data_IF_712367753808
#
_entry.id   IF_712367753808
#
_cell.length_a   1.000
_cell.length_b   1.000
_cell.length_c   1.000
_cell.angle_alpha   90.00
_cell.angle_beta   90.00
_cell.angle_gamma   90.00
#
_symmetry.space_group_name_H-M   'P 1'
#
loop_
_entity.id
_entity.type
_entity.pdbx_description
1 polymer ?
#
# COMPACT_ATOMS: atom_id res chain seq x y z
N UNK A 1 -26.14 -13.70 24.80
CA UNK A 1 -26.18 -12.05 24.26
C UNK A 1 -24.83 -11.84 23.65
N UNK A 2 -24.53 -11.88 22.48
CA UNK A 2 -23.74 -11.72 21.86
C UNK A 2 -22.96 -10.73 21.89
N UNK A 3 -21.97 -9.97 22.13
CA UNK A 3 -21.32 -9.01 22.71
C UNK A 3 -20.62 -8.69 20.96
N UNK A 4 -21.15 -7.93 19.71
CA UNK A 4 -20.51 -7.21 19.09
C UNK A 4 -19.34 -6.73 18.81
N UNK A 5 -18.49 -6.71 19.64
CA UNK A 5 -17.03 -5.65 19.91
C UNK A 5 -17.18 -4.74 18.34
N UNK A 6 -17.67 -3.93 17.97
CA UNK A 6 -17.55 -2.98 16.82
C UNK A 6 -16.25 -2.29 16.72
N UNK A 7 -15.41 -2.56 15.82
CA UNK A 7 -14.31 -1.28 16.00
C UNK A 7 -14.48 -0.05 15.14
N UNK A 8 -15.23 0.76 16.12
CA UNK A 8 -15.26 1.85 15.69
C UNK A 8 -14.51 2.95 16.02
N UNK A 9 -13.25 2.50 16.77
CA UNK A 9 -12.33 3.38 17.82
C UNK A 9 -11.59 4.29 16.81
N UNK A 10 -11.68 4.57 15.00
CA UNK A 10 -11.25 5.10 14.35
C UNK A 10 -11.24 6.72 14.42
N UNK A 11 -12.01 7.20 15.02
CA UNK A 11 -13.28 8.64 14.81
C UNK A 11 -12.17 9.79 15.63
N UNK A 12 -11.47 9.68 17.35
CA UNK A 12 -11.49 10.27 18.07
C UNK A 12 -9.73 10.37 18.07
N UNK A 13 -9.01 10.64 17.41
CA UNK A 13 -7.11 10.73 17.41
C UNK A 13 -7.31 12.65 17.79
N UNK A 14 -7.45 13.23 18.68
CA UNK A 14 -6.78 13.70 19.56
C UNK A 14 -5.56 14.95 18.67
N UNK A 15 -4.24 14.07 18.81
CA UNK A 15 -3.19 14.08 18.64
C UNK A 15 -1.93 13.08 18.07
N UNK A 16 -1.13 13.25 17.20
CA UNK A 16 -0.31 12.43 16.81
C UNK A 16 1.68 12.95 18.03
N UNK A 17 1.99 11.51 18.18
CA UNK A 17 3.50 12.08 18.46
C UNK A 17 4.91 10.96 18.02
N UNK A 18 5.34 10.89 19.14
CA UNK A 18 6.56 10.05 18.56
C UNK A 18 7.29 10.35 20.29
N UNK A 19 8.34 8.84 20.49
CA UNK A 19 8.88 8.77 21.29
C UNK A 19 10.13 7.38 21.37
N UNK A 20 11.44 7.75 22.15
CA UNK A 20 11.82 6.15 21.85
C UNK A 20 11.41 5.22 23.28
N UNK A 21 10.85 3.73 22.89
CA UNK A 21 10.47 3.18 23.90
C UNK A 21 10.87 2.83 25.23
N UNK A 22 9.95 3.53 26.20
CA UNK A 22 10.56 3.38 27.32
C UNK A 22 10.63 1.91 27.83
N UNK A 23 9.82 0.95 27.78
CA UNK A 23 10.22 -0.20 28.38
C UNK A 23 9.41 -1.06 26.81
N UNK A 24 9.67 -2.43 26.61
CA UNK A 24 9.06 -3.21 25.26
C UNK A 24 8.02 -3.95 26.01
N UNK A 25 7.13 -3.01 26.81
CA UNK A 25 5.86 -3.90 27.20
C UNK A 25 4.96 -3.13 26.58
N UNK A 26 4.82 -2.43 25.68
CA UNK A 26 4.11 -1.83 24.56
C UNK A 26 3.76 -2.84 22.90
N UNK A 27 2.43 -3.30 22.52
CA UNK A 27 2.13 -3.64 21.71
C UNK A 27 1.95 -2.99 20.30
N UNK A 28 2.54 -3.05 19.12
CA UNK A 28 1.82 -1.97 18.16
C UNK A 28 0.72 -2.50 17.38
N UNK A 29 -0.17 -1.01 17.30
CA UNK A 29 -1.12 -1.40 16.95
C UNK A 29 -1.83 -1.43 15.32
N UNK A 30 -0.54 -1.83 14.49
CA UNK A 30 -0.79 -1.86 13.72
C UNK A 30 -1.76 -3.44 12.83
N UNK A 31 -2.78 -2.97 12.02
CA UNK A 31 -3.75 -3.85 11.53
C UNK A 31 -3.19 -5.21 10.88
N UNK A 32 -1.63 -5.68 10.86
CA UNK A 32 -1.01 -6.93 10.62
C UNK A 32 0.07 -6.61 10.98
N UNK A 33 0.03 -6.51 12.63
CA UNK A 33 1.30 -6.77 13.64
C UNK A 33 0.80 -6.46 14.57
N UNK A 34 1.06 -8.19 15.24
CA UNK A 34 1.02 -8.57 16.59
C UNK A 34 2.49 -7.94 17.60
N UNK A 35 3.48 -7.86 17.42
CA UNK A 35 5.09 -7.58 17.78
C UNK A 35 4.85 -6.56 18.51
N UNK A 36 5.53 -6.67 20.03
CA UNK A 36 6.00 -5.91 20.87
C UNK A 36 6.97 -4.83 20.20
N UNK A 37 7.09 -4.07 20.69
CA UNK A 37 7.71 -2.57 20.52
C UNK A 37 9.04 -2.56 22.02
N UNK A 38 10.33 -3.01 21.30
CA UNK A 38 11.80 -2.92 22.19
C UNK A 38 11.97 -1.80 22.87
N UNK A 39 12.03 -1.79 23.82
CA UNK A 39 12.39 -0.58 24.70
C UNK A 39 13.88 0.36 23.63
N UNK A 40 14.14 0.94 23.99
CA UNK A 40 15.11 2.13 23.03
C UNK A 40 14.51 2.33 21.59
N UNK A 41 13.95 1.37 20.56
CA UNK A 41 13.43 1.71 19.30
C UNK A 41 12.25 2.69 19.33
N UNK A 42 12.34 3.63 18.17
CA UNK A 42 11.73 4.31 17.70
C UNK A 42 10.38 4.27 17.45
N UNK A 43 9.10 4.64 18.35
CA UNK A 43 7.81 4.54 17.57
C UNK A 43 6.91 5.99 17.56
N UNK A 44 5.69 5.43 16.87
CA UNK A 44 4.90 6.54 16.78
C UNK A 44 3.91 6.04 17.52
N UNK A 45 2.73 7.31 17.87
CA UNK A 45 1.46 6.68 18.58
C UNK A 45 0.34 8.14 18.24
N UNK A 46 -0.98 7.59 18.60
CA UNK A 46 -1.91 8.67 18.14
C UNK A 46 -2.33 8.59 20.16
N UNK A 47 -2.69 10.11 20.05
CA UNK A 47 -3.77 10.00 21.31
C UNK A 47 -5.13 10.25 21.03
N UNK A 48 -5.20 8.92 21.83
CA UNK A 48 -6.98 9.15 22.20
C UNK A 48 -7.83 9.53 23.12
N UNK A 49 -9.05 9.72 23.26
CA UNK A 49 -9.82 9.71 24.53
C UNK A 49 -9.36 8.34 25.38
N UNK A 50 -9.37 8.93 26.65
CA UNK A 50 -8.94 7.56 27.83
C UNK A 50 -10.42 7.23 27.74
N UNK A 51 -11.32 5.51 27.38
CA UNK A 51 -12.79 5.03 27.89
C UNK A 51 -12.77 5.03 29.42
N UNK A 52 -11.56 4.83 29.96
CA UNK A 52 -11.86 4.13 31.49
C UNK A 52 -11.50 5.34 32.44
N UNK A 53 -11.69 6.37 31.98
CA UNK A 53 -11.00 8.28 32.78
C UNK A 53 -12.15 8.97 32.84
N UNK A 54 -12.64 8.98 33.92
CA UNK A 54 -13.89 9.94 33.84
C UNK A 54 -13.77 11.72 33.23
N UNK A 55 -14.00 11.87 32.77
CA UNK A 55 -13.86 13.67 31.85
C UNK A 55 -13.79 14.66 32.99
N UNK A 56 -13.86 14.51 34.28
CA UNK A 56 -14.18 15.17 35.49
C UNK A 56 -12.11 15.24 35.90
N UNK A 57 -11.22 14.22 35.31
CA UNK A 57 -9.93 14.10 35.52
C UNK A 57 -9.16 15.32 34.95
N UNK A 58 -7.83 15.11 35.16
CA UNK A 58 -6.98 16.17 34.32
C UNK A 58 -6.76 15.49 32.32
N UNK A 59 -6.42 16.65 31.76
CA UNK A 59 -5.81 16.33 30.61
C UNK A 59 -5.10 15.58 30.14
N UNK A 60 -4.22 15.19 30.70
CA UNK A 60 -3.29 14.42 30.74
C UNK A 60 -3.81 13.28 30.87
N UNK A 61 -4.66 12.77 32.23
CA UNK A 61 -5.12 11.47 32.63
C UNK A 61 -6.49 11.27 31.65
N UNK A 62 -6.85 11.76 31.10
CA UNK A 62 -7.97 11.75 29.95
C UNK A 62 -7.35 11.22 28.49
N UNK A 63 -5.97 11.37 28.23
CA UNK A 63 -5.92 11.19 27.05
C UNK A 63 -4.78 9.72 27.10
N UNK A 64 -4.88 8.50 26.29
CA UNK A 64 -4.10 7.38 26.23
C UNK A 64 -3.01 6.91 24.82
N UNK A 65 -2.16 6.72 24.73
CA UNK A 65 -1.33 7.08 23.77
C UNK A 65 -1.05 5.31 23.19
N UNK A 66 -1.80 5.34 21.75
CA UNK A 66 -1.78 3.78 20.93
C UNK A 66 -0.68 3.92 20.31
N UNK A 67 0.37 2.87 20.43
CA UNK A 67 1.93 3.05 20.12
C UNK A 67 1.83 2.20 18.63
N UNK A 68 2.65 2.64 17.89
CA UNK A 68 3.03 1.93 16.71
C UNK A 68 4.52 1.88 16.08
N UNK A 69 4.91 0.81 15.53
CA UNK A 69 5.90 0.40 14.47
C UNK A 69 5.62 2.24 13.47
N UNK A 70 7.21 2.82 13.40
CA UNK A 70 6.85 3.46 12.41
C UNK A 70 6.48 3.06 10.62
N UNK A 71 6.34 2.40 10.27
CA UNK A 71 5.98 1.57 9.10
C UNK A 71 4.51 1.11 9.27
N UNK A 72 4.28 0.65 10.39
CA UNK A 72 2.81 0.06 10.61
C UNK A 72 1.75 1.62 11.20
N UNK A 73 2.33 2.55 11.34
CA UNK A 73 1.50 3.92 11.68
C UNK A 73 1.60 4.71 10.29
N UNK A 74 2.70 4.62 9.39
CA UNK A 74 2.29 4.86 7.79
C UNK A 74 1.47 4.23 7.17
N UNK A 75 1.48 2.85 6.99
CA UNK A 75 0.30 2.02 7.12
C UNK A 75 -1.16 2.33 7.70
N UNK A 76 -1.54 2.66 8.73
CA UNK A 76 -2.31 3.18 8.98
C UNK A 76 -2.94 4.44 9.12
N UNK A 77 -1.92 5.66 8.83
CA UNK A 77 -2.46 6.54 7.80
C UNK A 77 -3.02 6.61 6.36
N UNK A 78 -2.23 5.33 5.78
CA UNK A 78 -2.57 4.99 4.48
C UNK A 78 -3.94 4.52 4.13
N UNK A 79 -4.88 4.20 5.25
CA UNK A 79 -6.13 3.81 5.69
C UNK A 79 -6.67 4.24 6.18
N UNK A 80 -8.71 4.65 5.96
CA UNK A 80 -9.55 5.05 7.34
C UNK A 80 -9.94 5.93 6.26
N UNK A 81 -11.21 6.66 7.15
CA UNK A 81 -12.03 7.67 6.20
C UNK A 81 -11.20 8.78 5.40
N UNK A 82 -11.88 9.42 4.63
CA UNK A 82 -11.46 10.80 3.96
C UNK A 82 -10.96 12.14 4.79
N UNK A 83 -11.70 12.15 6.41
CA UNK A 83 -11.86 13.17 7.10
C UNK A 83 -11.36 12.91 8.20
N UNK A 84 -10.23 11.53 8.62
CA UNK A 84 -9.65 10.87 8.94
C UNK A 84 -8.33 11.98 9.28
N UNK A 85 -7.52 12.65 10.30
CA UNK A 85 -6.44 12.97 10.61
C UNK A 85 -5.46 12.46 10.24
N UNK A 86 -4.63 13.24 9.46
CA UNK A 86 -3.35 12.76 8.92
C UNK A 86 -2.35 14.02 9.42
N UNK A 87 -1.07 13.63 9.85
CA UNK A 87 0.10 14.61 9.87
C UNK A 87 0.84 14.91 8.29
N UNK A 88 0.41 16.45 8.07
CA UNK A 88 0.43 17.01 6.69
C UNK A 88 2.04 17.73 7.25
N UNK A 89 2.60 17.82 8.77
CA UNK A 89 3.44 18.49 8.68
C UNK A 89 4.22 17.65 10.23
N UNK A 90 4.93 16.95 9.61
CA UNK A 90 6.22 16.21 10.79
C UNK A 90 6.69 16.84 12.41
N UNK A 91 7.22 18.10 11.78
CA UNK A 91 8.00 18.73 13.04
C UNK A 91 6.70 19.44 13.39
N UNK A 92 5.61 19.89 13.37
CA UNK A 92 4.28 20.21 14.23
C UNK A 92 3.53 19.57 14.85
N UNK A 93 3.07 18.59 14.13
CA UNK A 93 1.97 17.35 14.01
C UNK A 93 2.65 16.52 15.07
N UNK A 94 3.86 16.15 14.49
CA UNK A 94 4.30 14.60 16.07
C UNK A 94 4.78 15.36 17.27
N UNK A 95 4.16 15.41 18.31
CA UNK A 95 4.71 15.41 19.55
C UNK A 95 6.32 14.68 19.90
N UNK A 96 7.05 15.72 20.90
CA UNK A 96 8.18 14.66 20.29
C UNK A 96 9.21 14.47 19.56
N UNK A 97 8.69 15.29 18.70
CA UNK A 97 9.83 15.29 17.48
C UNK A 97 11.18 15.85 17.38
N UNK A 98 11.31 16.81 17.93
CA UNK A 98 12.31 17.62 18.24
C UNK A 98 13.74 17.04 19.30
N UNK A 99 12.83 16.11 20.07
CA UNK A 99 13.49 15.16 21.23
C UNK A 99 14.31 14.15 20.46
N UNK A 100 14.54 13.93 18.93
CA UNK A 100 14.17 12.79 18.47
C UNK A 100 15.87 12.73 18.09
N UNK A 101 16.50 12.07 17.74
CA UNK A 101 18.16 12.20 17.53
C UNK A 101 17.79 12.87 15.92
N UNK A 102 18.99 13.53 15.26
CA UNK A 102 19.22 13.96 14.15
C UNK A 102 18.66 12.47 12.68
N UNK A 103 19.29 11.80 13.09
CA UNK A 103 19.24 10.77 12.14
C UNK A 103 17.50 10.17 12.28
N UNK A 104 16.72 10.04 12.98
CA UNK A 104 15.31 9.62 13.10
C UNK A 104 14.63 10.94 12.95
N UNK A 105 15.07 12.08 13.32
CA UNK A 105 13.70 13.26 12.67
C UNK A 105 14.22 13.25 11.25
N UNK A 106 15.29 13.31 10.16
CA UNK A 106 15.78 13.85 9.07
C UNK A 106 14.99 11.99 8.55
N UNK A 107 14.72 10.75 9.26
CA UNK A 107 14.44 9.51 8.61
C UNK A 107 12.81 9.89 8.45
N UNK A 108 12.54 10.55 9.90
CA UNK A 108 10.71 10.65 9.30
C UNK A 108 10.17 11.89 8.35
N UNK A 109 11.03 12.60 8.08
CA UNK A 109 11.26 13.94 7.28
C UNK A 109 10.99 13.16 5.84
N UNK A 110 11.84 12.39 5.62
CA UNK A 110 11.82 11.67 4.68
C UNK A 110 10.91 10.71 4.33
N UNK A 111 10.54 10.08 4.89
CA UNK A 111 9.22 8.97 4.68
C UNK A 111 8.06 9.54 5.02
N UNK A 112 7.03 10.95 5.56
CA UNK A 112 6.08 11.42 5.56
C UNK A 112 6.32 12.46 4.20
N UNK A 113 7.22 13.35 4.10
CA UNK A 113 7.16 13.83 2.44
C UNK A 113 7.05 13.04 1.46
N UNK A 114 7.40 11.97 0.98
CA UNK A 114 7.48 10.89 0.12
C UNK A 114 5.33 10.31 0.35
N UNK A 115 4.71 10.30 1.54
CA UNK A 115 3.31 10.11 1.61
C UNK A 115 2.69 11.20 1.35
N UNK A 116 3.29 12.79 1.66
CA UNK A 116 2.83 13.51 0.96
C UNK A 116 2.41 13.57 -0.34
N UNK A 117 3.83 13.42 -1.09
CA UNK A 117 3.68 13.81 -3.09
C UNK A 117 2.83 12.30 -3.38
N UNK A 118 2.62 10.77 -2.28
CA UNK A 118 1.26 10.13 -2.55
C UNK A 118 0.04 10.57 -2.78
N UNK A 119 -0.12 11.53 -1.70
CA UNK A 119 -1.83 11.85 -1.56
C UNK A 119 -1.76 13.16 -2.23
N UNK A 120 -1.00 13.68 -2.79
CA UNK A 120 -1.39 14.63 -3.73
C UNK A 120 -1.24 14.64 -5.22
N UNK A 121 -0.57 13.46 -5.92
CA UNK A 121 -0.38 12.94 -7.18
C UNK A 121 -1.99 11.91 -7.19
N UNK A 122 -2.61 11.89 -6.44
CA UNK A 122 -3.77 10.97 -6.64
C UNK A 122 -4.88 12.13 -5.78
N UNK A 123 -4.60 13.15 -5.79
CA UNK A 123 -6.07 13.81 -5.63
C UNK A 123 -6.60 14.10 -6.40
N UNK A 124 -8.20 14.61 -6.37
CA UNK A 124 -9.09 14.71 -7.44
C UNK A 124 -8.80 15.35 -8.85
N UNK A 125 -8.00 16.05 -8.53
CA UNK A 125 -7.33 17.65 -9.23
C UNK A 125 -6.31 16.77 -10.33
N UNK A 126 -6.16 15.89 -10.08
CA UNK A 126 -5.04 15.37 -11.22
C UNK A 126 -4.92 14.84 -12.03
N UNK A 127 -4.80 15.69 -13.09
CA UNK A 127 -4.96 15.16 -14.86
C UNK A 127 -4.48 13.83 -14.92
N UNK A 128 -3.03 13.25 -14.62
CA UNK A 128 -2.65 12.19 -14.89
C UNK A 128 -2.77 11.03 -14.35
N UNK A 129 -3.97 10.82 -13.25
CA UNK A 129 -4.31 9.71 -12.60
C UNK A 129 -5.26 9.32 -13.28
N UNK A 130 -5.36 7.70 -13.94
CA UNK A 130 -5.83 7.16 -14.33
C UNK A 130 -7.05 6.44 -13.52
N UNK A 131 -8.49 6.95 -13.69
CA UNK A 131 -9.71 6.49 -12.71
C UNK A 131 -10.76 5.97 -13.22
N UNK A 132 -11.33 4.28 -12.51
CA UNK A 132 -12.49 3.76 -12.75
C UNK A 132 -12.90 4.26 -11.65
N UNK A 133 -14.47 4.46 -11.79
CA UNK A 133 -15.57 4.71 -11.30
C UNK A 133 -16.73 3.69 -11.39
N UNK A 134 -17.22 2.81 -10.41
CA UNK A 134 -17.91 1.79 -10.18
C UNK A 134 -19.46 2.12 -8.95
N UNK A 135 -20.02 1.73 -9.22
CA UNK A 135 -21.63 2.08 -8.73
C UNK A 135 -22.21 0.56 -8.58
N UNK A 136 -22.70 -0.04 -7.54
CA UNK A 136 -23.85 -1.01 -7.38
C UNK A 136 -24.94 0.07 -6.98
N UNK A 137 -26.15 -0.28 -7.65
CA UNK A 137 -27.16 0.68 -7.67
C UNK A 137 -28.26 -0.22 -6.49
N UNK A 138 -28.17 -1.06 -6.45
CA UNK A 138 -29.08 -2.03 -5.63
C UNK A 138 -28.62 -1.71 -3.86
N UNK A 139 -27.40 -1.65 -3.68
CA UNK A 139 -26.62 -1.69 -2.59
C UNK A 139 -26.34 -0.29 -2.28
N UNK A 140 -27.12 0.87 -2.77
CA UNK A 140 -26.18 1.87 -3.02
C UNK A 140 -24.41 1.92 -2.65
N UNK A 141 -23.90 1.46 -3.28
CA UNK A 141 -22.39 1.71 -3.32
C UNK A 141 -21.38 2.08 -4.08
N UNK A 142 -20.44 2.84 -3.36
CA UNK A 142 -19.43 3.04 -5.04
C UNK A 142 -18.36 2.51 -4.67
N UNK A 143 -17.17 2.33 -5.57
CA UNK A 143 -16.04 2.26 -5.56
C UNK A 143 -15.06 2.69 -6.60
N UNK A 144 -14.53 3.86 -6.21
CA UNK A 144 -13.44 4.58 -7.33
C UNK A 144 -11.77 4.00 -7.16
N UNK A 145 -11.49 3.63 -8.02
CA UNK A 145 -10.28 3.00 -7.98
C UNK A 145 -8.94 4.28 -8.93
N UNK A 146 -8.43 5.23 -8.19
CA UNK A 146 -7.15 5.91 -9.08
C UNK A 146 -5.95 5.00 -9.28
N UNK A 147 -5.12 5.31 -10.19
CA UNK A 147 -3.99 4.98 -10.13
C UNK A 147 -2.69 5.58 -10.80
N UNK A 148 -1.82 5.84 -10.24
CA UNK A 148 -0.73 6.90 -10.81
C UNK A 148 0.68 6.51 -10.67
N UNK A 149 1.11 5.46 -11.65
CA UNK A 149 2.51 5.52 -12.17
C UNK A 149 2.56 3.77 -11.17
N UNK A 150 3.22 3.64 -9.90
CA UNK A 150 3.36 2.58 -9.32
C UNK A 150 2.31 2.42 -7.94
N UNK A 151 1.07 3.66 -7.71
CA UNK A 151 0.46 3.95 -6.82
C UNK A 151 -1.28 3.93 -7.17
N UNK A 152 -1.73 3.11 -5.73
CA UNK A 152 -3.06 3.52 -6.53
C UNK A 152 -3.53 3.71 -5.11
N UNK A 153 -4.76 4.58 -5.24
CA UNK A 153 -5.93 5.22 -3.94
C UNK A 153 -7.28 4.68 -4.12
N UNK A 154 -7.67 4.02 -3.59
CA UNK A 154 -9.18 3.17 -3.67
C UNK A 154 -9.96 4.11 -2.75
N UNK A 155 -11.05 5.02 -3.17
CA UNK A 155 -11.90 5.20 -2.23
C UNK A 155 -13.36 4.49 -2.59
N UNK A 156 -14.00 4.58 -0.92
CA UNK A 156 -15.29 3.52 -1.08
C UNK A 156 -16.25 3.87 0.01
N UNK A 157 -17.35 4.02 -0.70
CA UNK A 157 -18.66 4.54 0.30
C UNK A 157 -19.88 4.26 -0.11
N UNK A 158 -20.86 4.76 0.47
CA UNK A 158 -22.08 4.85 0.34
C UNK A 158 -22.76 5.70 -0.61
N UNK A 159 -23.48 5.67 -1.61
CA UNK A 159 -24.46 6.38 -2.51
C UNK A 159 -24.84 7.63 -1.92
N UNK A 160 -24.95 9.05 -1.92
CA UNK A 160 -25.97 9.93 -1.55
C UNK A 160 -25.20 9.88 0.06
N UNK A 161 -24.75 9.65 0.58
CA UNK A 161 -23.86 10.05 1.97
C UNK A 161 -22.70 11.29 1.79
N UNK A 162 -22.26 11.97 2.51
CA UNK A 162 -21.04 12.45 2.27
C UNK A 162 -19.76 12.08 2.39
N UNK A 163 -18.90 12.27 1.05
CA UNK A 163 -18.18 11.60 1.27
C UNK A 163 -16.78 11.89 2.31
N UNK A 164 -17.05 12.43 3.15
CA UNK A 164 -16.50 12.52 4.47
C UNK A 164 -16.12 11.34 5.45
N UNK A 165 -17.30 9.99 4.72
CA UNK A 165 -17.08 9.10 5.83
C UNK A 165 -16.96 8.01 4.57
N UNK A 166 -16.46 8.24 3.31
CA UNK A 166 -15.61 7.41 2.26
C UNK A 166 -14.33 6.76 3.23
N UNK A 167 -13.95 5.46 2.85
CA UNK A 167 -13.10 4.82 3.00
C UNK A 167 -11.96 5.20 2.21
N UNK A 168 -10.69 5.91 2.04
CA UNK A 168 -9.50 6.07 1.34
C UNK A 168 -8.51 5.02 1.69
N UNK A 169 -8.16 4.08 0.85
CA UNK A 169 -6.80 2.97 0.91
C UNK A 169 -5.76 3.42 -0.23
N UNK A 170 -4.85 3.91 0.44
CA UNK A 170 -3.21 4.15 -0.03
C UNK A 170 -2.63 3.14 -0.37
N UNK A 171 -2.20 2.55 -1.64
CA UNK A 171 -1.03 1.39 -1.91
C UNK A 171 -0.11 1.32 -2.49
N UNK A 172 1.21 1.15 -2.49
CA UNK A 172 2.12 0.95 -3.62
C UNK A 172 2.69 -0.29 -4.14
N UNK A 173 3.08 -0.65 -5.06
CA UNK A 173 3.77 -1.69 -5.53
C UNK A 173 4.69 -1.25 -6.36
N UNK A 174 5.74 -2.01 -6.47
CA UNK A 174 7.01 -2.38 -6.72
C UNK A 174 7.19 -1.91 -8.40
N UNK A 175 6.56 -2.12 -8.55
CA UNK A 175 6.61 -1.75 -10.59
C UNK A 175 4.58 -0.87 -10.92
N UNK A 176 5.03 -0.45 -11.97
CA UNK A 176 3.40 0.07 -12.64
C UNK A 176 2.49 -0.97 -12.97
N UNK A 177 3.12 -1.77 -13.57
CA UNK A 177 2.42 -3.15 -13.78
C UNK A 177 1.71 -3.89 -12.66
N UNK A 178 2.33 -3.89 -11.67
CA UNK A 178 2.00 -4.52 -10.71
C UNK A 178 0.57 -4.15 -9.96
N UNK A 179 1.24 -2.51 -10.24
CA UNK A 179 -0.41 -1.52 -9.75
C UNK A 179 -1.32 -1.74 -10.63
N UNK A 180 -1.31 -1.94 -12.23
CA UNK A 180 -2.39 -1.79 -12.90
C UNK A 180 -3.00 -2.99 -12.80
N UNK A 181 -2.21 -4.47 -12.70
CA UNK A 181 -2.76 -5.81 -12.37
C UNK A 181 -3.93 -6.15 -10.99
N UNK A 182 -3.37 -4.68 -10.25
CA UNK A 182 -4.39 -4.88 -9.16
C UNK A 182 -5.29 -4.25 -9.56
N UNK A 183 -5.36 -2.93 -10.13
CA UNK A 183 -6.82 -2.02 -10.52
C UNK A 183 -7.72 -3.30 -11.30
N UNK A 184 -7.58 -3.44 -12.37
CA UNK A 184 -7.86 -4.57 -13.27
C UNK A 184 -8.53 -5.76 -12.09
N UNK A 185 -7.34 -6.63 -11.35
CA UNK A 185 -8.47 -7.62 -10.67
C UNK A 185 -9.19 -6.68 -9.52
N UNK A 186 -9.16 -5.53 -9.30
CA UNK A 186 -10.16 -4.95 -8.19
C UNK A 186 -11.56 -4.77 -9.01
N UNK A 187 -11.10 -3.88 -10.56
CA UNK A 187 -12.58 -3.99 -11.17
C UNK A 187 -13.18 -5.11 -11.45
N UNK A 188 -12.57 -6.02 -12.07
CA UNK A 188 -13.21 -7.32 -12.40
C UNK A 188 -13.91 -8.51 -11.07
N UNK A 189 -13.36 -8.15 -9.77
CA UNK A 189 -13.84 -8.36 -8.49
C UNK A 189 -14.88 -7.71 -8.75
N UNK A 190 -15.08 -6.16 -8.65
CA UNK A 190 -16.58 -5.64 -8.38
C UNK A 190 -17.33 -5.91 -9.45
N UNK A 191 -17.37 -5.62 -10.84
CA UNK A 191 -17.95 -6.18 -12.22
C UNK A 191 -18.60 -7.76 -11.42
N UNK A 192 -18.15 -8.57 -10.94
CA UNK A 192 -18.96 -10.09 -10.50
C UNK A 192 -19.70 -9.44 -9.37
N UNK A 193 -19.26 -8.96 -8.54
CA UNK A 193 -20.20 -8.30 -7.35
C UNK A 193 -21.19 -7.35 -7.85
N UNK A 194 -21.78 -7.46 -9.24
CA UNK A 194 -22.65 -6.28 -9.50
C UNK A 194 -22.53 -5.24 -9.84
N UNK A 195 -21.50 -4.51 -9.49
CA UNK A 195 -21.04 -3.05 -9.91
C UNK A 195 -20.71 -2.81 -11.22
N UNK A 196 -21.19 -1.55 -11.18
CA UNK A 196 -21.41 -0.91 -13.07
C UNK A 196 -20.30 0.15 -13.34
N UNK A 197 -19.90 -0.01 -14.05
CA UNK A 197 -18.44 0.79 -14.62
C UNK A 197 -19.24 2.25 -15.06
N UNK A 198 -19.46 3.39 -14.16
CA UNK A 198 -19.95 4.63 -14.40
C UNK A 198 -19.26 5.52 -15.40
N UNK A 199 -17.66 5.64 -14.76
CA UNK A 199 -16.98 6.90 -15.56
C UNK A 199 -15.27 6.18 -15.59
N UNK A 200 -14.80 5.79 -16.45
CA UNK A 200 -13.39 5.46 -16.86
C UNK A 200 -12.60 7.16 -17.24
N UNK A 201 -11.52 6.96 -16.91
CA UNK A 201 -10.39 7.99 -17.04
C UNK A 201 -9.48 7.37 -17.32
N UNK A 202 -8.71 7.64 -18.88
CA UNK A 202 -7.54 6.86 -18.78
C UNK A 202 -7.05 6.48 -20.21
N UNK A 203 -6.33 6.28 -21.25
CA UNK A 203 -6.10 6.41 -22.73
C UNK A 203 -6.55 4.93 -22.86
N UNK A 204 -7.69 4.81 -24.07
CA UNK A 204 -8.09 3.58 -24.19
C UNK A 204 -6.33 2.86 -25.22
N UNK A 205 -6.04 1.92 -24.47
CA UNK A 205 -5.05 0.55 -25.54
C UNK A 205 -6.53 0.30 -26.14
N UNK A 206 -6.41 0.12 -27.66
CA UNK A 206 -7.49 -0.61 -27.93
C UNK A 206 -7.48 -2.17 -27.95
N UNK A 207 -8.97 -2.58 -27.21
CA UNK A 207 -9.21 -4.09 -28.01
C UNK A 207 -10.53 -4.42 -28.39
N UNK A 208 -11.39 -3.41 -29.45
CA UNK A 208 -12.10 -3.67 -30.02
C UNK A 208 -12.31 -5.45 -30.83
N UNK A 209 -12.48 -6.43 -30.08
CA UNK A 209 -12.67 -7.47 -30.87
C UNK A 209 -14.73 -8.12 -30.88
N UNK A 210 -15.61 -7.07 -31.37
CA UNK A 210 -16.84 -7.58 -31.57
C UNK A 210 -16.62 -8.86 -32.43
N UNK A 211 -16.45 -9.91 -32.30
CA UNK A 211 -16.31 -10.86 -33.54
C UNK A 211 -18.22 -11.36 -33.43
N UNK A 212 -18.67 -10.16 -34.38
CA UNK A 212 -19.98 -10.35 -35.53
C UNK A 212 -20.16 -11.63 -36.06
N UNK A 213 -20.74 -12.54 -36.33
CA UNK A 213 -20.47 -13.39 -37.45
C UNK A 213 -21.68 -12.90 -38.75
N UNK A 214 -20.78 -13.51 -39.86
CA UNK A 214 -21.33 -13.46 -41.05
C UNK A 214 -20.49 -14.31 -42.23
N UNK A 215 -21.61 -15.38 -43.38
CA UNK A 215 -21.29 -15.78 -43.85
C UNK A 215 -21.58 -15.84 -45.09
N UNK A 216 -20.91 -16.96 -46.14
CA UNK A 216 -20.80 -17.28 -47.29
C UNK A 216 -19.84 -15.98 -48.24
N UNK A 217 -19.12 -16.09 -49.49
CA UNK A 217 -19.11 -17.25 -50.21
C UNK A 217 -17.80 -17.24 -51.04
N UNK A 218 -17.85 -18.35 -51.80
CA UNK A 218 -16.24 -19.49 -52.20
C UNK A 218 -16.16 -18.07 -53.55
N UNK A 219 -14.88 -18.20 -53.54
CA UNK A 219 -14.08 -18.34 -55.09
C UNK A 219 -12.78 -17.95 -54.98
N UNK A 220 -11.39 -19.47 -55.04
CA UNK A 220 -11.36 -19.97 -56.32
C UNK A 220 -10.22 -19.53 -56.86
N UNK A 221 -9.08 -19.36 -56.69
CA UNK A 221 -8.12 -19.71 -57.58
C UNK A 221 -6.60 -19.76 -56.95
N UNK A 222 -5.88 -20.56 -57.38
CA UNK A 222 -4.43 -20.99 -57.41
C UNK A 222 -3.83 -21.04 -59.07
N UNK A 223 -2.56 -20.41 -59.57
CA UNK A 223 -1.25 -21.34 -58.45
C UNK A 223 -0.50 -20.07 -58.71
N UNK A 224 0.76 -20.31 -58.92
CA UNK A 224 1.93 -21.80 -58.49
C UNK A 224 3.16 -21.74 -57.95
N UNK A 225 3.86 -22.60 -58.45
CA UNK A 225 4.88 -23.07 -57.45
C UNK A 225 6.23 -22.54 -57.81
N UNK A 226 6.71 -22.70 -56.90
CA UNK A 226 8.66 -22.36 -57.07
C UNK A 226 9.67 -22.83 -55.77
N UNK A 227 10.22 -23.83 -55.42
CA UNK A 227 11.19 -23.62 -55.08
C UNK A 227 12.49 -24.77 -55.23
N UNK A 228 13.47 -24.47 -55.72
CA UNK A 228 14.73 -24.88 -54.40
C UNK A 228 16.25 -24.27 -54.33
N UNK A 229 17.21 -24.31 -53.70
CA UNK A 229 17.65 -25.36 -53.30
C UNK A 229 18.68 -25.22 -52.34
N UNK A 230 18.76 -25.74 -50.57
CA UNK A 230 19.29 -27.20 -50.24
C UNK A 230 21.00 -26.32 -50.06
N UNK A 231 21.66 -26.23 -49.41
CA UNK A 231 22.70 -26.51 -48.57
C UNK A 231 22.81 -26.77 -46.89
N UNK A 232 23.97 -27.57 -46.96
CA UNK A 232 24.20 -28.31 -45.56
C UNK A 232 25.35 -28.06 -44.68
N UNK A 233 25.52 -28.40 -43.30
CA UNK A 233 26.54 -28.85 -42.65
C UNK A 233 27.50 -27.23 -42.37
N UNK A 234 28.18 -27.57 -40.79
CA UNK A 234 27.92 -28.65 -39.85
C UNK A 234 28.66 -28.44 -38.28
N UNK A 235 28.28 -29.38 -37.54
CA UNK A 235 28.87 -29.24 -36.03
C UNK A 235 30.17 -28.85 -35.57
N UNK A 236 30.41 -28.35 -34.45
CA UNK A 236 30.63 -28.78 -33.31
C UNK A 236 31.05 -28.01 -32.16
N UNK A 237 30.56 -28.73 -30.63
CA UNK A 237 31.20 -29.74 -29.95
C UNK A 237 32.39 -28.52 -29.79
N UNK A 238 32.56 -28.31 -28.13
CA UNK A 238 33.32 -29.57 -27.23
C UNK A 238 33.16 -28.68 -25.83
N UNK A 239 32.78 -29.16 -24.49
CA UNK A 239 32.85 -29.34 -23.17
C UNK A 239 33.94 -29.31 -22.51
N UNK A 240 34.69 -28.49 -21.83
CA UNK A 240 35.36 -29.04 -19.89
C UNK A 240 34.93 -28.48 -19.13
N UNK A 241 35.26 -28.99 -18.01
CA UNK A 241 36.21 -29.10 -16.25
C UNK A 241 36.29 -27.70 -15.85
N UNK A 242 35.98 -27.15 -14.58
CA UNK A 242 36.03 -28.04 -13.31
C UNK A 242 37.14 -28.13 -12.31
N UNK A 243 37.31 -26.79 -11.75
CA UNK A 243 37.71 -26.82 -9.96
C UNK A 243 37.23 -26.23 -8.71
N UNK A 244 36.67 -26.35 -7.70
CA UNK A 244 37.04 -27.27 -6.95
C UNK A 244 38.29 -26.23 -6.53
N UNK A 245 38.15 -25.72 -5.06
CA UNK A 245 39.05 -24.55 -4.33
C UNK A 245 38.43 -24.49 -2.91
N UNK A 246 38.73 -25.53 -1.86
CA UNK A 246 38.47 -25.61 -0.69
C UNK A 246 39.27 -25.21 0.11
N UNK A 247 39.84 -24.64 1.16
CA UNK A 247 40.24 -24.74 2.29
C UNK A 247 40.09 -23.63 3.72
N UNK A 248 39.79 -24.26 4.51
CA UNK A 248 40.08 -24.27 5.91
C UNK A 248 40.16 -22.47 6.44
N UNK A 249 39.05 -22.21 7.62
CA UNK A 249 39.61 -21.05 8.60
C UNK A 249 41.10 -21.61 9.57
N UNK A 250 41.59 -21.07 10.43
CA UNK A 250 42.11 -21.26 11.93
C UNK A 250 41.28 -20.78 12.88
N UNK A 251 41.25 -21.82 13.61
CA UNK A 251 41.30 -21.71 15.03
C UNK A 251 41.61 -21.06 16.34
N UNK A 252 40.97 -20.48 16.96
CA UNK A 252 40.75 -20.65 18.48
C UNK A 252 41.72 -20.65 19.47
N UNK A 253 42.63 -19.41 20.30
CA UNK A 253 43.22 -19.56 21.73
C UNK A 253 42.84 -18.56 22.26
N UNK A 254 42.31 -17.89 23.42
CA UNK A 254 42.58 -18.99 24.79
C UNK A 254 43.26 -17.32 25.62
N UNK A 255 42.40 -16.82 26.62
CA UNK A 255 43.11 -16.03 27.76
C UNK A 255 44.58 -15.40 28.05
N UNK A 256 44.09 -14.52 28.54
CA UNK A 256 45.01 -13.81 29.48
C UNK A 256 44.28 -12.98 30.38
N UNK A 257 44.33 -13.56 32.19
CA UNK A 257 43.84 -12.83 33.09
C UNK A 257 44.99 -12.17 34.09
N UNK A 258 45.34 -11.26 34.25
CA UNK A 258 45.79 -10.16 34.78
C UNK A 258 45.81 -8.80 35.32
N UNK A 259 45.71 -7.78 36.60
CA UNK A 259 45.87 -8.11 37.45
C UNK A 259 45.10 -7.44 38.27
#
# INVERSE_FOLDING_TARGET
MASTTGDDDESVTVAFGCDYAKSSNARCHGKSCDNEISKGTLRLFRLIPNPFIPQSSTREEQLMPVYYHVQCFINYLRSGNENKKRVQNVEKDLQGFNELKKKDRDRLKKLFGYEEQIQGKLSETSTTANTTYLEHDEEKKYWQISIDNKTTKTKYGLLGEADSNAIILYKDFSTQSEAQKYVDKKTQEKLKHRYTIKKQTGAQTNDQTSVSASRKRKQSSTPVKTTPTKRTKRQATTSTKKSIGTRKQPTRLASKKTK
#
